data_IF_197782768045
#
_entry.id   IF_197782768045
#
_cell.length_a   1.000
_cell.length_b   1.000
_cell.length_c   1.000
_cell.angle_alpha   90.00
_cell.angle_beta   90.00
_cell.angle_gamma   90.00
#
_symmetry.space_group_name_H-M   'P 1'
#
loop_
_entity.id
_entity.type
_entity.pdbx_description
1 polymer ?
#
# COMPACT_ATOMS: atom_id res chain seq x y z
N UNK A 1 13.23 -8.96 29.51
CA UNK A 1 13.75 -9.15 28.21
C UNK A 1 14.17 -7.58 28.41
N UNK A 2 15.90 -7.35 28.23
CA UNK A 2 16.27 -5.96 28.07
C UNK A 2 15.28 -5.69 26.24
N UNK A 3 15.68 -4.04 26.15
CA UNK A 3 15.61 -4.11 24.42
C UNK A 3 16.61 -4.52 23.46
N UNK A 4 18.18 -4.54 24.06
CA UNK A 4 19.35 -5.12 23.00
C UNK A 4 19.13 -6.52 23.30
N UNK A 5 18.64 -7.07 24.53
CA UNK A 5 18.15 -8.48 23.95
C UNK A 5 17.11 -9.07 23.03
N UNK A 6 16.23 -8.30 22.78
CA UNK A 6 15.14 -8.38 21.78
C UNK A 6 15.55 -8.22 20.44
N UNK A 7 16.38 -7.23 20.19
CA UNK A 7 17.10 -6.94 19.40
C UNK A 7 17.67 -7.80 18.58
N UNK A 8 18.43 -8.47 19.68
CA UNK A 8 19.82 -9.21 19.04
C UNK A 8 18.70 -10.92 18.90
N UNK A 9 17.75 -11.11 19.54
CA UNK A 9 16.92 -12.29 19.17
C UNK A 9 16.18 -12.29 18.04
N UNK A 10 15.94 -11.13 17.20
CA UNK A 10 15.35 -11.22 16.52
C UNK A 10 15.90 -11.27 15.63
N UNK A 11 17.55 -10.66 15.38
CA UNK A 11 18.19 -10.40 14.28
C UNK A 11 18.80 -12.67 14.40
N UNK A 12 19.03 -13.10 15.67
CA UNK A 12 19.16 -14.73 15.09
C UNK A 12 17.98 -15.73 14.67
N UNK A 13 16.64 -14.57 15.14
CA UNK A 13 15.36 -15.31 14.26
C UNK A 13 15.20 -15.04 12.97
N UNK A 14 16.03 -14.34 12.14
CA UNK A 14 15.97 -13.76 11.22
C UNK A 14 17.31 -14.43 10.04
N UNK A 15 18.35 -14.93 11.09
CA UNK A 15 19.39 -15.58 10.15
C UNK A 15 18.79 -17.26 10.48
N UNK A 16 18.45 -17.40 11.48
CA UNK A 16 18.04 -18.92 11.31
C UNK A 16 16.78 -19.35 10.60
N UNK A 17 16.19 -17.92 9.68
CA UNK A 17 14.86 -18.29 9.16
C UNK A 17 13.76 -18.96 9.64
N UNK A 18 13.82 -18.35 10.89
CA UNK A 18 12.39 -18.47 12.02
C UNK A 18 11.45 -17.32 11.95
N UNK A 19 12.18 -15.80 11.26
CA UNK A 19 11.74 -14.94 10.91
C UNK A 19 11.44 -14.74 9.20
N UNK A 20 11.25 -14.82 8.75
CA UNK A 20 10.95 -14.66 7.06
C UNK A 20 11.07 -13.29 6.81
N UNK A 21 11.79 -12.86 5.92
CA UNK A 21 11.41 -11.25 5.17
C UNK A 21 10.24 -11.67 3.62
N UNK A 22 9.29 -11.16 3.88
CA UNK A 22 7.77 -11.52 2.46
C UNK A 22 8.04 -10.16 2.08
N UNK A 23 8.87 -10.10 0.24
CA UNK A 23 8.14 -9.18 -0.26
C UNK A 23 6.71 -8.91 -0.58
N UNK A 24 6.38 -7.64 -0.25
CA UNK A 24 5.46 -7.09 -0.90
C UNK A 24 4.76 -6.11 -1.83
N UNK A 25 6.14 -6.11 -2.57
CA UNK A 25 6.19 -5.21 -3.36
C UNK A 25 5.95 -5.23 -5.00
N UNK A 26 5.78 -5.39 -6.10
CA UNK A 26 5.32 -5.60 -7.51
C UNK A 26 6.56 -5.12 -8.03
N UNK A 27 7.24 -5.64 -9.40
CA UNK A 27 8.07 -4.94 -10.18
C UNK A 27 7.82 -2.99 -10.61
N UNK A 28 8.70 -2.70 -10.33
CA UNK A 28 8.43 -1.18 -11.35
C UNK A 28 9.61 -1.30 -12.29
N UNK A 29 8.62 -0.89 -13.15
CA UNK A 29 9.26 -0.82 -14.81
C UNK A 29 8.20 -0.17 -15.93
N UNK A 30 8.54 0.23 -16.84
CA UNK A 30 7.51 0.89 -18.18
C UNK A 30 6.52 -0.22 -18.34
N UNK A 31 6.13 -1.66 -18.04
CA UNK A 31 5.22 -2.26 -17.78
C UNK A 31 4.25 -2.36 -16.61
N UNK A 32 4.81 -1.52 -15.68
CA UNK A 32 3.92 -1.59 -14.20
C UNK A 32 2.75 -0.33 -14.79
N UNK A 33 1.36 -1.33 -14.21
CA UNK A 33 0.39 -0.92 -14.73
C UNK A 33 0.55 0.53 -13.95
N UNK A 34 -0.75 1.35 -14.66
CA UNK A 34 -0.69 3.02 -14.04
C UNK A 34 -2.27 2.94 -14.02
N UNK A 35 -2.70 3.97 -13.01
CA UNK A 35 -3.71 4.52 -13.05
C UNK A 35 -4.44 5.08 -14.29
N UNK A 36 -5.52 4.92 -14.98
CA UNK A 36 -5.84 6.18 -15.75
C UNK A 36 -7.06 6.62 -15.60
N UNK A 37 -7.46 7.90 -15.60
CA UNK A 37 -8.10 9.19 -15.24
C UNK A 37 -9.02 9.39 -16.36
N UNK A 38 -10.44 9.27 -16.38
CA UNK A 38 -10.99 10.32 -17.25
C UNK A 38 -10.24 11.60 -17.68
N UNK A 39 -10.04 12.01 -19.12
CA UNK A 39 -9.15 13.23 -19.59
C UNK A 39 -9.44 14.65 -18.88
N UNK A 40 -11.04 14.65 -18.72
CA UNK A 40 -11.69 15.81 -17.85
C UNK A 40 -11.77 15.91 -16.56
N UNK A 41 -10.99 14.83 -16.23
CA UNK A 41 -11.20 15.03 -14.76
C UNK A 41 -9.96 15.13 -14.30
N UNK A 42 -8.38 14.77 -14.42
CA UNK A 42 -6.91 15.13 -14.53
C UNK A 42 -6.52 14.28 -15.37
N UNK A 43 -5.35 14.72 -15.28
CA UNK A 43 -3.95 14.18 -15.85
C UNK A 43 -3.60 12.49 -15.73
N UNK A 44 -3.30 11.80 -16.53
CA UNK A 44 -2.88 10.26 -16.18
C UNK A 44 -1.35 10.69 -16.00
N UNK A 45 -0.92 9.38 -14.66
CA UNK A 45 0.35 9.42 -14.46
C UNK A 45 1.24 8.86 -15.69
N UNK A 46 2.41 10.07 -15.69
CA UNK A 46 3.46 9.25 -17.34
C UNK A 46 4.03 7.83 -17.04
N UNK A 47 4.18 7.31 -18.40
CA UNK A 47 4.64 6.01 -17.88
C UNK A 47 6.51 6.01 -17.35
N UNK A 48 6.66 5.05 -17.00
CA UNK A 48 7.73 4.39 -16.34
C UNK A 48 8.82 4.49 -17.12
N UNK A 49 9.66 5.36 -17.03
CA UNK A 49 11.22 5.63 -18.42
C UNK A 49 12.32 5.09 -17.54
N UNK A 50 12.67 4.01 -18.11
CA UNK A 50 14.17 3.34 -17.35
C UNK A 50 15.04 4.23 -18.64
N UNK A 51 16.55 5.07 -18.37
CA UNK A 51 16.86 5.60 -19.77
C UNK A 51 18.49 5.22 -19.07
N UNK A 52 19.39 4.23 -20.13
CA UNK A 52 20.48 3.52 -19.75
C UNK A 52 22.09 5.13 -19.48
N UNK A 53 22.64 5.09 -18.51
CA UNK A 53 23.51 6.37 -18.68
C UNK A 53 24.93 5.42 -19.49
N UNK A 54 24.87 4.41 -18.59
CA UNK A 54 26.67 3.37 -19.13
C UNK A 54 25.82 1.71 -18.57
N UNK A 55 26.72 0.98 -19.13
CA UNK A 55 26.80 -0.61 -18.75
C UNK A 55 27.85 -1.22 -19.32
N UNK A 56 28.74 -0.80 -18.63
CA UNK A 56 29.93 -1.70 -18.81
C UNK A 56 31.00 -1.06 -20.05
N UNK A 57 30.46 0.02 -21.06
CA UNK A 57 30.93 1.02 -22.17
C UNK A 57 31.59 1.99 -21.59
N UNK A 58 32.00 2.52 -23.83
CA UNK A 58 32.52 3.63 -23.23
C UNK A 58 32.25 4.76 -22.51
N UNK A 59 30.79 4.88 -22.41
CA UNK A 59 30.25 5.85 -21.36
C UNK A 59 30.27 5.47 -19.97
N UNK A 60 30.87 4.43 -19.53
CA UNK A 60 31.53 4.25 -18.10
C UNK A 60 31.75 2.59 -17.92
N UNK A 61 32.99 3.13 -18.06
CA UNK A 61 34.07 1.36 -18.54
C UNK A 61 33.91 0.17 -17.35
N UNK A 62 33.37 0.75 -16.00
CA UNK A 62 33.39 0.44 -14.53
C UNK A 62 32.34 0.04 -14.10
N UNK A 63 31.15 0.59 -14.65
CA UNK A 63 29.87 0.56 -14.07
C UNK A 63 28.89 0.49 -14.91
N UNK A 64 27.68 -0.24 -14.31
CA UNK A 64 26.20 -0.08 -15.10
C UNK A 64 25.23 0.51 -14.44
N UNK A 65 24.94 1.80 -14.92
CA UNK A 65 23.78 2.90 -14.02
C UNK A 65 22.64 3.06 -14.73
N UNK A 66 21.85 3.57 -14.50
CA UNK A 66 20.20 3.75 -15.21
C UNK A 66 20.01 5.37 -14.47
N UNK A 67 19.35 6.22 -15.34
CA UNK A 67 18.37 6.94 -14.56
C UNK A 67 17.03 6.75 -14.78
N UNK A 68 15.87 7.30 -13.79
CA UNK A 68 14.11 6.91 -14.29
C UNK A 68 13.64 7.78 -13.64
N UNK A 69 12.57 7.88 -14.75
CA UNK A 69 11.49 8.99 -14.46
C UNK A 69 10.41 8.26 -13.56
N UNK A 70 9.72 8.03 -12.87
CA UNK A 70 8.54 7.51 -12.66
C UNK A 70 7.70 8.68 -11.82
N UNK A 71 6.27 8.29 -11.46
CA UNK A 71 4.84 9.10 -10.87
C UNK A 71 5.78 8.60 -9.17
N UNK A 72 5.26 10.13 -8.37
CA UNK A 72 4.87 9.52 -6.76
C UNK A 72 4.25 8.17 -6.49
N UNK A 73 2.67 7.97 -7.27
CA UNK A 73 2.11 6.94 -7.03
C UNK A 73 2.19 5.97 -8.56
N UNK A 74 3.02 5.22 -8.28
CA UNK A 74 3.29 4.53 -9.25
C UNK A 74 3.49 3.14 -8.69
N UNK A 75 2.90 1.98 -8.78
CA UNK A 75 3.04 0.29 -8.58
C UNK A 75 2.86 0.01 -7.30
N UNK A 76 3.56 -0.81 -6.46
CA UNK A 76 3.81 -0.73 -4.79
C UNK A 76 4.45 0.59 -4.57
N UNK A 77 2.88 1.71 -3.84
CA UNK A 77 3.36 2.97 -3.53
C UNK A 77 2.81 3.19 -2.08
N UNK A 78 3.44 4.24 -1.52
CA UNK A 78 2.80 5.22 -0.01
C UNK A 78 2.51 6.15 -0.69
N UNK A 79 1.07 6.49 0.30
CA UNK A 79 0.16 7.72 0.12
C UNK A 79 0.05 8.61 1.47
N UNK A 80 1.25 9.61 1.33
CA UNK A 80 0.97 10.54 2.65
C UNK A 80 0.03 11.63 2.36
N UNK A 81 -0.46 12.12 3.78
CA UNK A 81 -1.72 12.71 3.95
C UNK A 81 -1.52 13.81 2.87
N UNK A 82 -0.55 15.17 2.48
CA UNK A 82 -1.02 15.76 1.10
C UNK A 82 -1.25 15.32 -0.13
N UNK A 83 -0.93 13.99 0.07
CA UNK A 83 -1.96 13.25 -1.19
C UNK A 83 -3.60 14.00 -1.98
N UNK A 84 -3.96 13.99 -0.60
CA UNK A 84 -5.83 14.12 -0.90
C UNK A 84 -5.93 15.63 -0.51
N UNK A 85 -6.88 16.43 -1.57
CA UNK A 85 -7.63 17.48 -0.83
C UNK A 85 -8.59 17.46 0.41
N UNK A 86 -8.31 17.83 1.77
CA UNK A 86 -8.90 17.27 3.30
C UNK A 86 -8.70 18.51 3.48
N UNK A 87 -8.56 19.60 3.31
CA UNK A 87 -8.38 21.31 4.02
C UNK A 87 -7.58 21.01 5.36
N UNK A 88 -6.72 20.25 5.20
CA UNK A 88 -6.19 20.13 6.23
C UNK A 88 -4.62 20.20 5.99
N UNK A 89 -3.94 21.08 6.64
CA UNK A 89 -1.80 21.30 6.67
C UNK A 89 -1.47 20.81 8.24
N UNK A 90 -0.78 19.37 7.73
CA UNK A 90 0.24 19.08 8.68
C UNK A 90 1.65 18.98 8.33
N UNK A 91 2.41 19.39 9.35
CA UNK A 91 3.12 19.99 9.76
C UNK A 91 4.09 18.36 8.79
N UNK A 92 3.89 16.80 9.35
CA UNK A 92 4.53 15.91 9.20
C UNK A 92 3.99 15.39 7.82
N UNK A 93 2.86 15.87 6.67
CA UNK A 93 1.43 15.49 5.92
C UNK A 93 2.41 14.94 4.63
N UNK A 94 4.05 15.20 4.65
CA UNK A 94 4.84 15.22 3.40
C UNK A 94 5.61 14.03 3.55
N UNK A 95 6.16 13.04 2.47
CA UNK A 95 7.12 12.12 2.57
C UNK A 95 8.33 12.33 3.27
N UNK A 96 9.10 13.31 3.37
CA UNK A 96 10.47 13.87 4.29
C UNK A 96 10.01 14.73 5.47
N UNK A 97 8.50 14.69 5.54
CA UNK A 97 8.49 14.72 6.96
C UNK A 97 7.82 14.01 8.08
N UNK A 98 7.37 13.17 7.46
CA UNK A 98 6.37 12.09 8.59
C UNK A 98 7.56 11.29 9.19
N UNK A 99 7.79 10.96 10.52
CA UNK A 99 8.14 10.64 11.46
C UNK A 99 8.37 9.34 10.85
N UNK A 100 9.63 8.66 11.34
CA UNK A 100 10.29 7.21 10.24
C UNK A 100 10.32 5.99 10.72
N UNK A 101 9.29 6.23 12.51
CA UNK A 101 8.61 5.47 13.33
C UNK A 101 7.57 4.77 12.94
N UNK A 102 6.73 5.59 12.04
CA UNK A 102 5.70 5.16 11.31
C UNK A 102 5.76 4.59 10.50
N UNK A 103 6.92 4.27 9.64
CA UNK A 103 7.08 3.34 8.73
C UNK A 103 7.34 1.13 8.70
N UNK A 104 7.40 1.38 10.19
CA UNK A 104 7.23 0.28 10.92
C UNK A 104 6.72 -0.36 12.08
N UNK A 105 5.50 -0.75 11.27
CA UNK A 105 4.47 -1.30 12.41
C UNK A 105 3.84 -2.53 12.39
N UNK A 106 2.95 -3.25 13.42
CA UNK A 106 2.52 -4.47 13.31
C UNK A 106 0.97 -4.37 12.41
N UNK A 107 1.10 -5.27 11.54
CA UNK A 107 0.24 -5.21 10.67
C UNK A 107 -0.97 -6.53 10.96
N UNK A 108 -2.23 -6.05 10.36
CA UNK A 108 -3.47 -6.82 10.18
C UNK A 108 -3.80 -7.38 9.22
N UNK A 109 -4.10 -8.41 8.34
CA UNK A 109 -4.84 -8.57 7.37
C UNK A 109 -5.68 -9.28 6.79
N UNK A 110 -6.58 -8.41 6.66
CA UNK A 110 -8.34 -8.87 6.33
C UNK A 110 -7.87 -9.71 5.24
N UNK A 111 -8.54 -10.79 5.37
CA UNK A 111 -8.54 -12.34 4.05
C UNK A 111 -10.54 -11.99 3.38
N UNK A 112 -10.11 -10.88 2.13
CA UNK A 112 -11.22 -10.82 1.04
C UNK A 112 -11.21 -11.50 -0.01
N UNK A 113 -9.99 -12.54 -0.40
CA UNK A 113 -9.82 -13.04 -1.31
C UNK A 113 -10.85 -13.75 -1.95
N UNK A 114 -11.43 -14.84 -1.57
CA UNK A 114 -12.76 -15.81 -1.85
C UNK A 114 -14.07 -14.20 -2.13
N UNK A 115 -14.37 -13.70 -1.69
CA UNK A 115 -15.27 -12.62 -1.75
C UNK A 115 -15.29 -11.91 -3.25
N UNK A 116 -14.10 -11.23 -3.44
CA UNK A 116 -13.59 -10.38 -4.61
C UNK A 116 -13.47 -11.56 -5.55
N UNK A 117 -12.81 -12.63 -5.33
CA UNK A 117 -13.20 -13.82 -6.69
C UNK A 117 -14.35 -13.75 -7.39
N UNK A 118 -15.35 -13.58 -6.64
CA UNK A 118 -16.96 -13.78 -6.72
C UNK A 118 -17.41 -12.51 -7.37
N UNK A 119 -17.09 -11.27 -6.52
CA UNK A 119 -17.57 -9.95 -7.29
C UNK A 119 -15.95 -8.52 -7.21
N UNK A 120 -16.03 -8.24 -7.90
CA UNK A 120 -14.65 -7.71 -8.44
C UNK A 120 -15.28 -6.01 -7.50
N UNK A 121 -16.32 -6.24 -7.26
CA UNK A 121 -16.97 -4.97 -6.53
C UNK A 121 -16.96 -4.73 -4.98
N UNK A 122 -16.44 -6.03 -4.52
CA UNK A 122 -16.73 -6.40 -2.95
C UNK A 122 -16.12 -4.96 -2.47
N UNK A 123 -17.26 -4.92 -1.76
CA UNK A 123 -16.98 -3.59 -0.43
C UNK A 123 -16.73 -4.27 0.70
N UNK A 124 -15.36 -3.83 1.63
CA UNK A 124 -15.32 -4.47 3.07
C UNK A 124 -16.17 -3.29 3.86
N UNK A 125 -17.15 -3.29 4.51
CA UNK A 125 -17.60 -2.94 5.33
C UNK A 125 -17.13 -3.41 6.95
N UNK A 126 -17.93 -1.70 8.09
CA UNK A 126 -17.22 -2.30 9.32
C UNK A 126 -17.12 -3.47 9.98
N UNK A 127 -18.60 -4.61 9.55
CA UNK A 127 -19.10 -5.24 10.18
C UNK A 127 -18.20 -6.67 9.90
N UNK A 128 -17.47 -6.45 8.31
CA UNK A 128 -16.75 -7.56 8.70
C UNK A 128 -15.14 -7.28 8.79
N UNK A 129 -15.13 -6.49 9.33
CA UNK A 129 -14.04 -5.81 10.30
C UNK A 129 -14.12 -6.39 11.74
N UNK A 130 -15.49 -6.05 11.82
CA UNK A 130 -15.65 -6.62 13.34
C UNK A 130 -15.53 -8.15 13.34
N UNK A 131 -16.05 -8.69 12.89
CA UNK A 131 -16.18 -10.19 12.65
C UNK A 131 -14.70 -11.07 12.25
N UNK A 132 -13.70 -9.96 11.45
CA UNK A 132 -12.48 -10.21 11.47
C UNK A 132 -11.87 -10.23 13.09
N UNK A 133 -11.89 -9.47 13.82
CA UNK A 133 -11.28 -9.04 15.45
C UNK A 133 -11.94 -10.36 16.10
N UNK A 134 -13.28 -10.71 15.88
CA UNK A 134 -13.80 -11.84 16.82
C UNK A 134 -12.78 -12.60 16.69
N UNK A 135 -12.28 -13.41 15.57
CA UNK A 135 -11.17 -14.34 15.15
C UNK A 135 -10.26 -14.05 15.81
N UNK A 136 -9.50 -13.29 15.45
CA UNK A 136 -7.99 -12.76 15.53
C UNK A 136 -8.13 -11.52 16.14
N UNK A 137 -8.35 -10.94 17.42
CA UNK A 137 -8.23 -10.57 18.60
C UNK A 137 -8.57 -8.45 17.52
N UNK A 138 -8.71 -8.00 18.30
CA UNK A 138 -8.60 -6.15 17.90
C UNK A 138 -7.55 -5.73 17.73
N UNK A 139 -8.01 -4.89 16.93
CA UNK A 139 -6.89 -3.98 15.72
C UNK A 139 -7.07 -3.18 16.81
N UNK A 140 -5.56 -2.53 17.23
CA UNK A 140 -4.50 -1.40 18.23
C UNK A 140 -4.31 -0.49 17.82
N UNK A 141 -4.29 0.53 18.25
CA UNK A 141 -3.44 1.82 17.83
C UNK A 141 -2.05 2.07 17.14
N UNK A 142 -2.02 2.38 16.32
CA UNK A 142 -0.88 2.61 15.62
C UNK A 142 -0.17 1.10 14.69
N UNK A 143 -1.62 0.41 14.72
CA UNK A 143 -1.27 -0.94 13.59
C UNK A 143 -1.62 -0.44 12.42
N UNK A 144 -1.26 -1.52 11.16
CA UNK A 144 -1.87 -1.42 9.84
C UNK A 144 -2.79 -1.99 9.65
N UNK A 145 -4.07 -1.80 8.98
CA UNK A 145 -4.99 -2.70 8.33
C UNK A 145 -4.62 -2.48 7.03
N UNK A 146 -4.61 -4.13 6.21
CA UNK A 146 -4.67 -4.20 5.09
C UNK A 146 -5.29 -5.18 4.00
N UNK A 147 -6.29 -4.83 2.98
CA UNK A 147 -7.34 -5.85 2.45
C UNK A 147 -6.65 -6.82 1.42
N UNK A 148 -6.50 -7.89 2.01
CA UNK A 148 -6.26 -9.34 0.61
C UNK A 148 -7.21 -9.74 -0.35
N UNK A 149 -7.00 -9.32 -1.36
CA UNK A 149 -7.98 -9.55 -2.61
C UNK A 149 -7.63 -10.57 -3.37
N UNK A 150 -5.74 -10.60 -3.46
CA UNK A 150 -5.12 -11.02 -4.34
C UNK A 150 -5.18 -11.01 -5.97
N UNK A 151 -5.58 -9.63 -6.35
CA UNK A 151 -5.82 -8.75 -6.81
C UNK A 151 -4.81 -8.61 -7.95
N UNK A 152 -3.22 -8.67 -7.02
CA UNK A 152 -2.24 -8.50 -7.20
C UNK A 152 -1.57 -9.33 -8.67
N UNK A 153 -2.49 -10.69 -8.47
CA UNK A 153 -2.51 -11.87 -9.51
C UNK A 153 -1.81 -11.26 -11.25
N UNK A 154 -3.08 -10.10 -11.75
CA UNK A 154 -3.57 -10.20 -12.10
C UNK A 154 -2.29 -8.55 -12.68
N UNK A 155 -1.66 -8.26 -12.10
CA UNK A 155 -0.48 -7.48 -12.12
C UNK A 155 0.47 -7.29 -13.65
N UNK A 156 0.73 -8.36 -14.46
CA UNK A 156 1.14 -8.94 -15.20
C UNK A 156 0.35 -8.76 -16.50
N UNK A 157 -0.80 -8.11 -16.53
CA UNK A 157 -1.94 -7.94 -17.41
C UNK A 157 -2.50 -6.46 -17.36
N UNK A 158 -2.12 -5.48 -17.73
CA UNK A 158 -2.81 -4.01 -17.62
C UNK A 158 -4.46 -4.09 -17.52
N UNK A 159 -4.85 -4.53 -18.07
CA UNK A 159 -6.65 -4.19 -18.94
C UNK A 159 -7.34 -5.25 -17.71
N UNK A 160 -6.34 -6.02 -17.28
CA UNK A 160 -7.08 -7.41 -16.49
C UNK A 160 -7.13 -6.46 -14.77
N UNK A 161 -6.07 -6.09 -14.21
CA UNK A 161 -5.78 -5.31 -13.54
C UNK A 161 -6.19 -3.86 -12.96
N UNK A 162 -6.33 -3.20 -14.42
CA UNK A 162 -7.07 -1.86 -13.94
C UNK A 162 -8.81 -2.31 -14.60
N UNK A 163 -9.24 -3.37 -15.04
CA UNK A 163 -10.37 -4.06 -14.56
C UNK A 163 -12.00 -2.89 -15.11
N UNK A 164 -11.52 -2.38 -16.11
CA UNK A 164 -11.94 -0.73 -16.50
C UNK A 164 -13.16 -1.59 -17.70
N UNK A 165 -14.58 -0.46 -17.42
CA UNK A 165 -15.44 -0.34 -18.02
C UNK A 165 -16.19 0.87 -19.04
N UNK A 166 -17.24 0.95 -19.25
CA UNK A 166 -17.83 2.31 -20.08
C UNK A 166 -18.23 2.48 -18.51
N UNK A 167 -18.55 2.03 -17.18
CA UNK A 167 -18.78 2.75 -16.10
C UNK A 167 -17.66 2.94 -15.02
N UNK A 168 -16.24 2.77 -15.30
CA UNK A 168 -15.12 3.15 -14.76
C UNK A 168 -14.55 1.97 -14.15
N UNK A 169 -13.41 1.98 -13.14
CA UNK A 169 -12.95 0.69 -13.06
C UNK A 169 -13.47 0.55 -12.13
N UNK A 170 -13.65 -1.17 -11.85
CA UNK A 170 -13.98 -2.11 -10.80
C UNK A 170 -13.13 -3.29 -10.05
N UNK A 171 -12.93 -2.47 -9.19
CA UNK A 171 -11.95 -3.40 -7.70
C UNK A 171 -12.35 -3.19 -6.68
N UNK A 172 -12.12 -3.97 -5.84
CA UNK A 172 -12.94 -4.14 -4.07
C UNK A 172 -11.71 -2.92 -3.37
N UNK A 173 -12.90 -2.99 -2.34
CA UNK A 173 -12.36 -1.60 -1.67
C UNK A 173 -12.95 -1.42 0.21
N UNK A 174 -12.70 -0.32 0.70
CA UNK A 174 -13.14 -0.19 1.52
C UNK A 174 -14.72 0.40 1.46
N UNK A 175 -16.05 0.29 2.53
CA UNK A 175 -16.67 1.31 2.86
C UNK A 175 -16.50 2.35 3.45
N UNK A 176 -17.25 3.36 3.81
CA UNK A 176 -16.87 4.35 4.26
C UNK A 176 -17.31 4.24 6.15
N UNK A 177 -18.00 3.58 6.73
CA UNK A 177 -17.76 2.99 7.73
C UNK A 177 -16.80 1.93 7.60
N UNK A 178 -16.27 1.80 7.29
CA UNK A 178 -14.78 0.62 6.97
C UNK A 178 -13.97 1.41 7.78
N UNK A 179 -13.78 2.55 6.87
CA UNK A 179 -12.83 3.48 7.60
C UNK A 179 -12.82 4.40 8.50
N UNK A 180 -14.00 4.51 8.55
CA UNK A 180 -14.56 5.31 10.21
C UNK A 180 -14.06 4.58 11.14
N UNK A 181 -14.48 3.00 11.09
CA UNK A 181 -14.05 1.86 12.25
C UNK A 181 -13.20 1.75 12.36
N UNK A 182 -12.36 1.70 11.43
CA UNK A 182 -10.65 1.31 11.71
C UNK A 182 -9.60 2.36 12.21
N UNK A 183 -10.25 3.74 11.75
CA UNK A 183 -9.31 5.08 12.24
C UNK A 183 -10.29 5.15 13.72
N UNK A 184 -10.90 4.55 14.04
CA UNK A 184 -11.43 4.80 15.39
C UNK A 184 -11.00 4.21 16.01
N UNK A 185 -9.94 3.10 15.77
CA UNK A 185 -9.57 1.58 16.61
C UNK A 185 -7.87 2.64 16.83
N UNK A 186 -7.72 3.47 16.35
CA UNK A 186 -6.46 4.21 15.61
C UNK A 186 -5.24 3.81 15.00
N UNK A 187 -6.00 2.76 13.94
CA UNK A 187 -4.94 2.44 12.64
C UNK A 187 -4.50 3.22 12.28
N UNK A 188 -2.64 3.04 11.67
CA UNK A 188 -1.62 4.23 11.15
C UNK A 188 -2.09 4.33 9.90
N UNK A 189 -3.32 3.15 9.38
CA UNK A 189 -2.74 3.24 7.98
C UNK A 189 -3.70 2.34 7.17
N UNK A 190 -4.18 2.55 6.01
CA UNK A 190 -4.63 0.96 5.44
C UNK A 190 -4.10 0.74 3.89
N UNK A 191 -4.36 -0.49 3.32
CA UNK A 191 -3.47 -0.51 2.21
C UNK A 191 -4.12 -1.86 1.84
N UNK A 192 -4.02 -2.37 0.08
CA UNK A 192 -4.51 -3.02 -0.62
C UNK A 192 -3.86 -3.14 -1.85
N UNK A 193 -4.10 -4.51 -2.41
CA UNK A 193 -3.27 -5.08 -3.61
C UNK A 193 -3.83 -4.55 -5.06
N UNK A 194 -4.64 -3.48 -5.15
CA UNK A 194 -5.54 -2.84 -6.07
C UNK A 194 -4.52 -1.43 -6.52
N UNK A 195 -5.10 -1.14 -7.42
CA UNK A 195 -4.25 -0.21 -7.93
C UNK A 195 -4.47 1.49 -6.98
N UNK A 196 -5.52 1.30 -6.79
CA UNK A 196 -5.46 2.41 -5.60
C UNK A 196 -6.29 2.11 -3.77
N UNK A 197 -6.29 3.12 -3.51
CA UNK A 197 -6.31 2.42 -1.58
C UNK A 197 -8.06 2.46 -1.85
N UNK A 198 -8.60 3.17 -2.52
CA UNK A 198 -10.41 3.07 -2.67
C UNK A 198 -10.99 1.61 -4.10
N UNK A 199 -11.80 1.27 -3.51
CA UNK A 199 -12.77 0.56 -4.32
C UNK A 199 -12.82 1.38 -5.87
N UNK A 200 -13.22 0.64 -6.70
CA UNK A 200 -13.17 1.14 -8.63
C UNK A 200 -14.23 1.84 -8.94
N UNK A 201 -15.28 1.37 -7.84
CA UNK A 201 -16.66 2.59 -7.46
C UNK A 201 -16.91 3.60 -6.82
N UNK A 202 -16.02 4.27 -6.16
CA UNK A 202 -15.94 4.83 -4.60
C UNK A 202 -16.19 6.13 -5.21
N UNK A 203 -16.11 6.65 -6.29
CA UNK A 203 -16.55 7.93 -7.05
C UNK A 203 -17.92 8.19 -6.55
N UNK A 204 -18.61 7.11 -5.83
CA UNK A 204 -20.65 7.01 -5.61
C UNK A 204 -20.65 7.30 -4.56
N UNK A 205 -19.50 7.16 -3.72
CA UNK A 205 -19.69 7.06 -2.03
C UNK A 205 -19.96 8.75 -1.45
N UNK A 206 -20.28 8.57 -0.15
CA UNK A 206 -20.32 9.90 0.46
C UNK A 206 -19.60 9.81 1.72
N UNK A 207 -18.37 10.18 2.02
CA UNK A 207 -17.41 11.00 1.24
C UNK A 207 -17.06 10.09 -0.42
N UNK A 208 -16.67 10.57 -1.57
CA UNK A 208 -16.55 9.56 -2.30
C UNK A 208 -14.57 9.39 -1.89
N UNK A 209 -14.08 8.64 -2.72
CA UNK A 209 -12.89 8.00 -2.24
C UNK A 209 -12.74 7.89 -0.81
N UNK A 210 -13.30 7.50 -0.05
CA UNK A 210 -13.56 7.07 1.71
C UNK A 210 -11.73 7.01 2.29
N UNK A 211 -11.06 5.97 1.28
CA UNK A 211 -9.72 5.63 2.06
C UNK A 211 -8.97 7.26 1.87
N UNK A 212 -9.12 7.76 0.89
CA UNK A 212 -8.02 9.34 0.78
C UNK A 212 -8.74 9.99 1.27
N UNK A 213 -10.08 10.46 1.31
CA UNK A 213 -10.38 11.21 2.07
C UNK A 213 -10.56 11.41 3.27
N UNK A 214 -10.60 10.36 3.69
CA UNK A 214 -11.03 10.03 5.74
C UNK A 214 -9.69 10.02 6.23
N UNK A 215 -8.59 8.69 5.63
CA UNK A 215 -7.31 8.31 5.94
C UNK A 215 -6.24 9.80 6.20
N UNK A 216 -6.26 10.97 4.80
CA UNK A 216 -5.83 11.72 5.02
C UNK A 216 -6.14 13.15 5.83
N UNK A 217 -7.61 13.13 5.98
CA UNK A 217 -7.98 14.18 7.03
C UNK A 217 -7.90 13.69 8.14
N UNK A 218 -7.12 12.49 8.58
CA UNK A 218 -7.10 12.63 10.01
C UNK A 218 -5.05 12.07 9.78
N UNK A 219 -4.75 12.14 9.54
CA UNK A 219 -3.14 11.99 9.36
C UNK A 219 -2.64 10.89 9.25
N UNK A 220 -3.21 9.97 8.53
CA UNK A 220 -2.88 8.36 8.19
C UNK A 220 -2.50 8.23 6.83
N UNK A 221 -2.01 7.22 6.64
CA UNK A 221 -1.79 6.48 5.42
C UNK A 221 -1.82 5.68 4.24
N UNK A 222 -1.93 5.47 3.13
CA UNK A 222 -2.52 4.68 1.89
C UNK A 222 -1.38 3.62 2.10
N UNK A 223 -1.44 2.42 1.49
CA UNK A 223 -0.71 1.75 0.77
C UNK A 223 -1.32 0.73 -0.52
N UNK A 224 -0.81 1.09 -1.57
CA UNK A 224 -1.67 0.47 -2.74
C UNK A 224 -0.87 0.01 -3.32
N UNK A 225 -1.43 -1.00 -4.51
CA UNK A 225 -0.73 -1.98 -5.16
C UNK A 225 0.70 -3.07 -4.09
N UNK A 226 -0.04 -3.43 -3.11
CA UNK A 226 0.79 -4.47 -2.49
C UNK A 226 0.72 -6.15 -3.19
N UNK A 227 1.63 -6.61 -3.03
CA UNK A 227 1.51 -8.18 -3.39
C UNK A 227 2.05 -9.12 -2.00
N UNK A 228 1.24 -10.15 -2.74
CA UNK A 228 1.97 -11.25 -1.88
C UNK A 228 1.27 -11.49 0.03
N UNK A 229 0.30 -10.78 -0.15
CA UNK A 229 -0.01 -10.46 1.34
C UNK A 229 -0.99 -12.20 1.65
N UNK A 230 -1.01 -12.91 0.57
CA UNK A 230 -1.36 -13.99 0.90
C UNK A 230 -0.72 -15.05 1.81
N UNK A 231 0.48 -14.44 2.08
CA UNK A 231 1.71 -15.13 2.57
C UNK A 231 2.01 -14.42 4.13
N UNK A 232 1.34 -13.88 3.93
CA UNK A 232 0.97 -13.29 5.71
C UNK A 232 -0.21 -13.91 6.38
N UNK A 233 0.19 -13.83 7.98
CA UNK A 233 -0.96 -14.46 8.72
C UNK A 233 -1.71 -13.06 9.20
N UNK A 234 -3.06 -13.52 9.62
CA UNK A 234 -3.93 -12.77 9.76
C UNK A 234 -3.48 -11.71 10.93
N UNK A 235 -2.46 -11.81 11.44
CA UNK A 235 -1.85 -11.34 12.78
C UNK A 235 -0.55 -12.01 13.03
N UNK A 236 0.74 -10.72 13.98
CA UNK A 236 1.50 -11.46 14.13
C UNK A 236 3.03 -10.45 13.14
N UNK A 237 2.35 -9.96 12.19
CA UNK A 237 3.63 -9.48 10.98
C UNK A 237 3.94 -8.73 11.54
N UNK A 238 4.87 -7.51 10.98
CA UNK A 238 5.58 -6.61 11.13
C UNK A 238 5.78 -6.15 9.83
N UNK A 239 4.96 -4.84 8.88
CA UNK A 239 5.23 -4.47 7.74
C UNK A 239 6.18 -3.25 8.24
N UNK A 240 6.98 -3.21 7.40
CA UNK A 240 7.66 -1.93 6.63
C UNK A 240 7.38 -1.50 5.56
N UNK A 241 7.44 -0.08 5.83
CA UNK A 241 6.50 0.69 4.58
C UNK A 241 7.02 2.29 4.69
N UNK A 242 8.44 2.28 3.88
CA UNK A 242 9.28 3.26 3.96
C UNK A 242 9.17 3.63 2.53
N UNK A 243 8.84 5.28 2.32
CA UNK A 243 8.72 5.85 1.39
C UNK A 243 10.24 6.82 0.99
N UNK A 244 10.52 7.19 -0.21
CA UNK A 244 11.55 7.96 -0.50
C UNK A 244 11.52 9.34 0.04
N UNK A 245 12.08 9.93 1.11
CA UNK A 245 12.33 10.65 1.59
C UNK A 245 12.28 11.87 0.58
N UNK A 246 11.39 12.56 -0.33
CA UNK A 246 11.22 12.93 -1.08
C UNK A 246 11.09 14.78 -0.96
N UNK A 247 11.64 15.98 -0.73
CA UNK A 247 10.97 16.95 -0.67
C UNK A 247 9.30 17.17 -1.30
N UNK A 248 8.46 17.54 -0.23
CA UNK A 248 7.48 17.92 -0.31
C UNK A 248 6.62 16.57 -1.40
N UNK A 249 6.87 15.11 -1.60
CA UNK A 249 6.53 14.60 -2.19
C UNK A 249 5.10 14.05 -1.42
N UNK A 250 4.45 13.96 -2.00
CA UNK A 250 3.12 13.62 -1.63
C UNK A 250 2.86 11.82 -1.82
N UNK A 251 3.58 11.42 -1.92
CA UNK A 251 3.68 9.54 -1.97
C UNK A 251 5.27 8.96 -2.80
N UNK A 252 5.45 8.11 -2.70
CA UNK A 252 6.08 7.42 -3.38
C UNK A 252 6.51 6.04 -3.60
N UNK A 253 7.01 5.30 -4.66
CA UNK A 253 7.11 4.20 -4.58
C UNK A 253 7.77 3.21 -3.68
N UNK A 254 7.48 2.43 -3.31
CA UNK A 254 7.91 1.44 -2.25
C UNK A 254 8.81 0.71 -2.37
N UNK A 255 9.45 -0.50 -1.45
CA UNK A 255 10.07 -1.78 -1.51
C UNK A 255 9.36 -2.24 -0.33
N UNK A 256 8.08 -2.43 -0.13
CA UNK A 256 7.15 -2.54 0.92
C UNK A 256 7.47 -4.59 1.49
N UNK A 257 7.64 -4.44 2.65
CA UNK A 257 8.36 -5.87 3.19
C UNK A 257 7.37 -6.07 4.20
N UNK A 258 7.45 -7.33 4.57
CA UNK A 258 6.67 -8.23 6.16
C UNK A 258 8.22 -9.01 6.92
N UNK A 259 8.23 -8.35 8.27
CA UNK A 259 8.63 -9.57 8.89
C UNK A 259 7.93 -10.64 9.39
N UNK A 260 7.79 -11.79 9.29
CA UNK A 260 6.63 -12.85 8.91
C UNK A 260 7.07 -13.90 10.17
N UNK A 261 6.82 -14.53 11.31
CA UNK A 261 7.03 -15.60 11.95
C UNK A 261 6.94 -17.00 11.30
N UNK A 262 7.65 -17.83 11.20
CA UNK A 262 7.57 -19.23 10.55
C UNK A 262 7.55 -20.02 12.00
N UNK A 263 6.30 -20.94 11.81
CA UNK A 263 6.36 -21.79 13.13
C UNK A 263 7.19 -23.13 13.21
#
# INVERSE_FOLDING_TARGET
MNSADTLSNLAALLLSGKVEVVDLSGRLGPDTPLLKLPPDFARDTPKIELHKISEYDSDGPFWAWNWLKVGEHSGTHFDAPHHWITGKDYADGYTDSIPVQNFVAPVNVIDCSAETAKNPDFLLDAAGVQAWEAKHGEIRKGEWVVMRTDWDSRVNDEAAYLNADATGPHSPGPTVDCIKYILSKGAIGWGTQCIGTDAGQAGGMEPPYPAHNLLHAANKYGLASLANLSKLPAKGAILIAAPLKIVSGTGSPIRAMALVPRG
#
